data_IF_277211522539
#
_entry.id   IF_277211522539
#
_cell.length_a   1.000
_cell.length_b   1.000
_cell.length_c   1.000
_cell.angle_alpha   90.00
_cell.angle_beta   90.00
_cell.angle_gamma   90.00
#
_symmetry.space_group_name_H-M   'P 1'
#
loop_
_entity.id
_entity.type
_entity.pdbx_description
1 polymer ?
#
# COMPACT_ATOMS: atom_id res chain seq x y z
N UNK A 1 19.49 7.67 -22.78
CA UNK A 1 18.81 7.09 -22.20
C UNK A 1 17.41 7.90 -21.67
N UNK A 2 16.43 7.90 -22.04
CA UNK A 2 15.42 8.90 -20.80
C UNK A 2 15.69 8.45 -19.60
N UNK A 3 15.71 9.56 -18.89
CA UNK A 3 15.69 9.19 -16.98
C UNK A 3 14.14 8.68 -16.95
N UNK A 4 14.35 7.52 -16.09
CA UNK A 4 13.31 6.92 -15.28
C UNK A 4 12.52 8.01 -14.59
N UNK A 5 11.34 7.46 -14.84
CA UNK A 5 10.29 8.17 -13.19
C UNK A 5 9.84 7.29 -12.80
N UNK A 6 8.93 7.26 -11.59
CA UNK A 6 8.40 6.84 -10.68
C UNK A 6 7.28 6.45 -11.88
N UNK A 7 6.76 7.55 -12.71
CA UNK A 7 5.50 6.59 -13.22
C UNK A 7 5.71 5.67 -14.17
N UNK A 8 6.63 5.73 -15.40
CA UNK A 8 7.50 4.88 -16.18
C UNK A 8 8.12 3.04 -15.74
N UNK A 9 8.24 3.26 -14.08
CA UNK A 9 8.62 1.99 -13.77
C UNK A 9 7.18 1.32 -13.40
N UNK A 10 6.10 2.42 -12.70
CA UNK A 10 5.09 1.73 -12.11
C UNK A 10 4.27 1.23 -13.07
N UNK A 11 4.00 1.45 -14.50
CA UNK A 11 3.42 1.18 -15.88
C UNK A 11 4.63 0.03 -15.87
N UNK A 12 5.75 0.47 -15.95
CA UNK A 12 5.94 -1.44 -16.61
C UNK A 12 5.97 -2.37 -15.07
N UNK A 13 5.53 -2.14 -14.28
CA UNK A 13 4.85 -3.39 -13.51
C UNK A 13 3.62 -3.58 -13.35
N UNK A 14 2.62 -2.52 -13.43
CA UNK A 14 1.54 -2.97 -14.07
C UNK A 14 1.59 -3.53 -15.37
N UNK A 15 2.53 -3.59 -16.31
CA UNK A 15 2.65 -4.29 -17.80
C UNK A 15 2.74 -5.85 -17.23
N UNK A 16 3.55 -5.90 -16.21
CA UNK A 16 4.15 -6.89 -16.37
C UNK A 16 3.17 -8.00 -15.67
N UNK A 17 2.20 -7.20 -14.10
CA UNK A 17 1.90 -7.55 -13.41
C UNK A 17 0.27 -8.36 -14.33
N UNK A 18 0.02 -7.09 -15.49
CA UNK A 18 -1.22 -7.39 -16.55
C UNK A 18 -0.88 -8.29 -17.27
N UNK A 19 -0.10 -8.69 -17.62
CA UNK A 19 0.64 -9.70 -18.67
C UNK A 19 0.37 -11.11 -17.71
N UNK A 20 0.72 -11.28 -16.55
CA UNK A 20 0.90 -12.65 -16.20
C UNK A 20 -1.13 -12.60 -15.61
N UNK A 21 -2.05 -11.47 -15.21
CA UNK A 21 -3.18 -11.59 -14.61
C UNK A 21 -4.21 -12.38 -16.00
N UNK A 22 -3.63 -11.83 -17.35
CA UNK A 22 -4.35 -12.04 -18.49
C UNK A 22 -4.07 -13.53 -19.62
N UNK A 23 -3.08 -14.14 -18.40
CA UNK A 23 -2.30 -15.77 -19.47
C UNK A 23 -1.46 -15.25 -20.63
N UNK A 24 -0.85 -13.83 -20.87
CA UNK A 24 0.12 -14.13 -21.48
C UNK A 24 1.70 -14.29 -21.33
N UNK A 25 1.57 -14.49 -20.05
CA UNK A 25 3.04 -14.91 -19.27
C UNK A 25 2.52 -15.87 -18.16
N UNK A 26 4.09 -16.68 -17.37
CA UNK A 26 3.82 -16.96 -16.60
C UNK A 26 4.06 -16.32 -15.04
N UNK A 27 3.54 -16.62 -14.40
CA UNK A 27 4.03 -15.82 -13.27
C UNK A 27 5.18 -15.61 -13.24
N UNK A 28 6.37 -16.88 -13.27
CA UNK A 28 7.82 -16.09 -13.34
C UNK A 28 8.39 -15.67 -14.24
N UNK A 29 7.65 -15.85 -15.58
CA UNK A 29 8.14 -15.08 -16.53
C UNK A 29 7.87 -13.43 -16.32
N UNK A 30 6.96 -12.81 -15.62
CA UNK A 30 7.09 -11.74 -15.14
C UNK A 30 7.42 -11.39 -14.16
N UNK A 31 7.77 -12.09 -13.05
CA UNK A 31 8.63 -11.70 -11.39
C UNK A 31 10.17 -11.61 -12.14
N UNK A 32 10.53 -12.64 -13.09
CA UNK A 32 12.10 -12.24 -13.49
C UNK A 32 12.06 -10.80 -14.53
N UNK A 33 11.14 -10.85 -14.98
CA UNK A 33 10.68 -9.47 -15.77
C UNK A 33 11.24 -7.94 -14.53
N UNK A 34 9.90 -8.61 -13.34
CA UNK A 34 10.16 -7.43 -12.41
C UNK A 34 11.77 -7.80 -11.86
N UNK A 35 12.60 -8.26 -11.52
CA UNK A 35 13.78 -8.46 -11.08
C UNK A 35 14.78 -7.74 -11.81
N UNK A 36 14.84 -8.02 -13.31
CA UNK A 36 15.60 -6.88 -13.75
C UNK A 36 15.30 -5.70 -13.78
N UNK A 37 13.84 -5.40 -14.02
CA UNK A 37 14.13 -3.72 -13.65
C UNK A 37 14.24 -3.36 -12.09
N UNK A 38 14.20 -3.67 -11.17
CA UNK A 38 14.50 -3.98 -9.78
C UNK A 38 15.46 -3.76 -9.40
N UNK A 39 16.67 -4.72 -10.32
CA UNK A 39 18.16 -4.79 -10.67
C UNK A 39 18.66 -3.14 -10.89
N UNK A 40 18.05 -2.60 -11.02
CA UNK A 40 18.78 -0.84 -12.14
C UNK A 40 19.38 0.25 -10.98
N UNK A 41 19.84 0.57 -11.02
CA UNK A 41 20.55 1.59 -9.98
C UNK A 41 19.79 2.57 -9.82
N UNK A 42 18.92 3.25 -11.32
CA UNK A 42 18.22 4.11 -11.34
C UNK A 42 17.17 3.74 -10.56
N UNK A 43 16.28 3.23 -10.49
CA UNK A 43 14.95 2.91 -10.05
C UNK A 43 15.22 2.34 -8.46
N UNK A 44 16.43 2.35 -7.90
CA UNK A 44 16.44 1.93 -6.60
C UNK A 44 16.94 3.11 -5.73
N UNK A 45 17.45 3.70 -6.50
CA UNK A 45 17.53 5.56 -6.39
C UNK A 45 15.77 6.63 -6.06
N UNK A 46 15.21 6.08 -7.12
CA UNK A 46 13.96 6.58 -7.17
C UNK A 46 13.12 5.85 -6.34
N UNK A 47 13.13 4.76 -5.70
CA UNK A 47 12.24 4.38 -4.44
C UNK A 47 12.50 5.10 -3.88
N UNK A 48 13.69 4.72 -3.07
CA UNK A 48 14.61 4.76 -1.89
C UNK A 48 14.03 6.91 -1.64
N UNK A 49 14.12 7.67 -2.71
CA UNK A 49 13.85 9.04 -2.78
C UNK A 49 12.65 9.01 -1.98
N UNK A 50 11.29 8.20 -3.24
CA UNK A 50 9.87 8.21 -2.70
C UNK A 50 9.59 7.96 -1.48
N UNK A 51 10.06 6.57 -0.68
CA UNK A 51 9.95 6.69 0.59
C UNK A 51 10.50 7.54 1.22
N UNK A 52 11.47 8.50 1.58
CA UNK A 52 12.24 9.80 1.93
C UNK A 52 11.42 10.82 1.70
N UNK A 53 10.51 11.11 0.61
CA UNK A 53 9.33 11.83 0.53
C UNK A 53 8.06 11.94 1.47
N UNK A 54 7.50 10.32 1.48
CA UNK A 54 6.59 9.94 1.87
C UNK A 54 6.72 9.79 3.52
N UNK A 55 8.05 9.73 3.71
CA UNK A 55 7.79 9.09 5.24
C UNK A 55 8.98 10.32 5.83
N UNK A 56 9.02 11.28 5.30
CA UNK A 56 10.38 12.24 5.97
C UNK A 56 10.19 13.18 7.85
N UNK A 57 8.38 12.73 7.73
CA UNK A 57 8.01 13.37 9.21
C UNK A 57 7.81 12.44 10.50
N UNK A 58 8.36 10.94 10.02
CA UNK A 58 8.21 9.83 10.56
C UNK A 58 9.98 9.15 11.34
N UNK A 59 9.92 9.97 12.32
CA UNK A 59 11.80 9.43 13.02
C UNK A 59 12.38 8.50 12.78
N UNK A 60 11.19 7.40 12.83
CA UNK A 60 11.59 5.64 12.89
C UNK A 60 11.96 5.40 11.51
N UNK A 61 11.73 6.24 10.37
CA UNK A 61 12.09 6.13 9.33
C UNK A 61 13.12 6.74 8.70
N UNK A 62 13.67 8.11 9.71
CA UNK A 62 14.76 8.90 8.90
C UNK A 62 16.02 8.30 8.33
N UNK A 63 16.35 6.63 8.75
CA UNK A 63 17.45 6.28 8.51
C UNK A 63 17.29 4.94 7.57
N UNK A 64 16.18 4.55 7.12
CA UNK A 64 15.83 3.46 6.93
C UNK A 64 15.88 3.54 5.42
N UNK A 65 16.35 2.80 4.27
CA UNK A 65 16.16 2.28 2.83
C UNK A 65 14.76 1.74 2.68
N UNK A 66 14.77 2.11 1.04
CA UNK A 66 13.40 1.62 0.35
C UNK A 66 13.63 0.76 -0.57
N UNK A 67 13.25 -0.39 -0.91
CA UNK A 67 13.24 -0.95 -2.01
C UNK A 67 11.84 -1.92 -2.26
N UNK A 68 11.79 -2.13 -3.66
CA UNK A 68 10.95 -3.07 -4.08
C UNK A 68 11.68 -4.09 -4.00
N UNK A 69 10.71 -4.89 -4.15
CA UNK A 69 11.05 -6.60 -3.30
C UNK A 69 10.07 -7.55 -4.23
N UNK A 70 10.83 -8.87 -4.57
CA UNK A 70 9.83 -10.08 -4.75
C UNK A 70 9.62 -10.66 -3.48
N UNK A 71 8.34 -10.77 -2.98
CA UNK A 71 8.43 -11.54 -1.34
C UNK A 71 8.35 -13.12 -1.98
N UNK A 72 7.67 -13.42 -3.22
CA UNK A 72 7.91 -14.99 -3.10
C UNK A 72 6.75 -15.49 -2.15
N UNK A 73 7.09 -16.53 -1.49
CA UNK A 73 6.19 -17.25 -0.41
C UNK A 73 6.98 -16.63 1.00
N UNK A 74 7.56 -15.63 1.30
CA UNK A 74 8.37 -15.45 2.43
C UNK A 74 7.55 -15.37 3.80
N UNK A 75 6.60 -15.63 4.38
CA UNK A 75 6.37 -15.67 5.72
C UNK A 75 6.42 -14.58 6.34
N UNK A 76 7.37 -13.22 6.09
CA UNK A 76 7.52 -12.29 6.75
C UNK A 76 6.66 -11.28 5.98
N UNK A 77 6.16 -11.25 4.55
CA UNK A 77 5.51 -10.64 3.74
C UNK A 77 3.94 -11.28 3.92
N UNK A 78 2.97 -10.65 5.52
CA UNK A 78 2.21 -10.97 5.58
C UNK A 78 1.11 -10.05 5.06
N UNK A 79 1.82 -8.94 4.51
CA UNK A 79 1.27 -7.59 4.05
C UNK A 79 1.89 -7.57 2.47
N UNK A 80 1.82 -6.50 1.53
CA UNK A 80 2.21 -5.95 0.45
C UNK A 80 3.48 -5.05 0.74
N UNK A 81 3.53 -4.83 2.00
CA UNK A 81 5.23 -4.27 2.82
C UNK A 81 5.29 -5.06 4.08
N UNK A 82 6.80 -5.23 3.94
CA UNK A 82 7.45 -5.37 5.46
C UNK A 82 8.72 -4.45 6.05
N UNK A 83 8.87 -4.05 7.33
CA UNK A 83 9.45 -3.57 7.93
C UNK A 83 10.53 -4.18 8.24
N UNK A 84 12.02 -4.26 8.26
CA UNK A 84 12.90 -5.06 8.97
C UNK A 84 13.45 -4.12 9.52
N UNK A 85 13.29 -3.71 11.31
CA UNK A 85 13.51 -2.89 12.31
C UNK A 85 15.23 -2.72 11.95
N UNK A 86 16.02 -3.86 12.03
CA UNK A 86 17.42 -4.66 12.24
C UNK A 86 17.90 -3.63 11.23
N UNK A 87 17.51 -3.83 10.14
CA UNK A 87 18.55 -3.38 8.65
C UNK A 87 17.78 -1.99 8.91
N UNK A 88 16.59 -1.60 9.14
CA UNK A 88 16.61 -0.61 8.78
C UNK A 88 16.00 -0.35 7.18
N UNK A 89 15.40 -1.51 6.55
CA UNK A 89 15.15 -1.47 5.43
C UNK A 89 13.28 -1.92 5.08
N UNK A 90 12.49 -0.74 4.28
CA UNK A 90 10.98 -1.06 4.08
C UNK A 90 11.33 -1.77 2.86
N UNK A 91 11.01 -2.64 2.75
CA UNK A 91 10.51 -3.61 1.30
C UNK A 91 9.24 -3.48 1.06
N UNK A 92 8.68 -3.55 -0.19
CA UNK A 92 7.65 -3.50 -0.69
C UNK A 92 7.24 -4.55 -1.92
N UNK A 93 6.08 -5.44 -1.81
CA UNK A 93 5.92 -6.38 -2.79
C UNK A 93 4.93 -5.57 -3.89
N UNK A 94 5.62 -5.13 -5.25
CA UNK A 94 4.62 -4.58 -5.97
C UNK A 94 3.58 -5.04 -6.86
N UNK A 95 3.73 -6.25 -6.68
CA UNK A 95 2.75 -7.69 -7.22
C UNK A 95 1.44 -7.48 -6.20
N UNK A 96 2.26 -7.64 -5.05
CA UNK A 96 1.06 -7.51 -4.00
C UNK A 96 0.46 -6.44 -3.75
N UNK A 97 0.73 -5.55 -4.00
CA UNK A 97 0.60 -4.25 -3.89
C UNK A 97 -1.22 -3.70 -5.14
N UNK A 98 -0.41 -4.66 -6.26
CA UNK A 98 -1.87 -4.87 -7.23
C UNK A 98 -3.08 -5.82 -7.25
N UNK A 99 -2.61 -6.58 -6.46
CA UNK A 99 -3.35 -7.73 -6.12
C UNK A 99 -4.44 -7.32 -4.99
N UNK A 100 -3.66 -6.07 -4.36
CA UNK A 100 -4.83 -5.92 -3.36
C UNK A 100 -5.63 -5.01 -4.07
N UNK A 101 -5.43 -3.93 -4.99
CA UNK A 101 -5.77 -3.29 -5.75
C UNK A 101 -7.29 -4.01 -6.33
N UNK A 102 -6.34 -5.14 -6.78
CA UNK A 102 -7.89 -6.23 -7.47
C UNK A 102 -8.77 -6.87 -6.83
N UNK A 103 -8.05 -7.13 -5.55
CA UNK A 103 -9.22 -7.09 -4.19
C UNK A 103 -10.06 -6.45 -3.46
N UNK A 104 -9.80 -4.45 -3.84
CA UNK A 104 -10.41 -3.43 -3.56
C UNK A 104 -11.79 -3.71 -4.86
N UNK A 105 -11.24 -3.98 -6.00
CA UNK A 105 -12.15 -4.44 -7.18
C UNK A 105 -13.36 -4.97 -6.94
N UNK A 106 -12.98 -6.13 -6.30
CA UNK A 106 -14.00 -7.39 -6.22
C UNK A 106 -14.67 -6.52 -5.24
N UNK A 107 -14.64 -6.10 -4.32
CA UNK A 107 -15.42 -5.40 -3.02
C UNK A 107 -16.29 -4.14 -3.35
N UNK A 108 -15.96 -3.82 -4.82
CA UNK A 108 -16.91 -2.65 -5.12
C UNK A 108 -17.73 -3.18 -6.40
N UNK A 109 -17.68 -4.70 -6.79
CA UNK A 109 -18.51 -5.28 -7.36
C UNK A 109 -20.03 -5.67 -6.44
N UNK A 110 -19.55 -6.26 -4.97
CA UNK A 110 -20.60 -6.80 -3.97
C UNK A 110 -20.10 -6.38 -3.04
N UNK A 111 -20.19 -5.59 -2.08
CA UNK A 111 -19.04 -5.43 -0.62
C UNK A 111 -20.70 -5.95 0.29
N UNK A 112 -21.92 -6.08 0.12
CA UNK A 112 -22.44 -6.66 0.51
C UNK A 112 -22.60 -8.37 0.95
N UNK A 113 -22.69 -9.14 -0.14
CA UNK A 113 -22.33 -10.63 -0.33
C UNK A 113 -21.56 -11.32 0.32
N UNK A 114 -20.03 -10.23 0.24
CA UNK A 114 -18.82 -11.12 0.90
C UNK A 114 -18.42 -10.08 2.30
N UNK A 115 -19.42 -9.45 2.78
CA UNK A 115 -19.50 -9.28 3.89
C UNK A 115 -20.32 -10.09 4.79
N UNK A 116 -21.13 -11.04 4.51
CA UNK A 116 -21.48 -12.55 5.30
C UNK A 116 -22.71 -12.13 6.27
N UNK A 117 -23.37 -10.39 6.06
CA UNK A 117 -24.19 -9.90 6.57
C UNK A 117 -23.94 -9.34 7.75
N UNK A 118 -22.61 -9.37 8.25
CA UNK A 118 -22.32 -8.61 9.42
C UNK A 118 -22.13 -7.05 9.12
N UNK A 119 -22.42 -6.19 9.78
CA UNK A 119 -21.84 -4.56 9.61
C UNK A 119 -20.64 -4.13 9.43
N UNK A 120 -19.31 -4.72 10.32
CA UNK A 120 -18.31 -4.34 10.66
C UNK A 120 -18.15 -4.54 9.46
N UNK A 121 -18.09 -5.80 8.72
CA UNK A 121 -17.38 -6.30 7.20
C UNK A 121 -18.33 -6.11 6.25
N UNK A 122 -19.57 -5.36 5.83
CA UNK A 122 -20.25 -4.45 5.30
C UNK A 122 -18.94 -3.35 5.27
N UNK A 123 -18.67 -2.30 6.25
CA UNK A 123 -18.29 -1.46 6.33
C UNK A 123 -16.79 -1.27 5.76
N UNK A 124 -16.23 -2.17 6.80
CA UNK A 124 -14.68 -2.43 5.79
C UNK A 124 -14.44 -3.18 4.08
N UNK A 125 -15.68 -3.11 3.78
CA UNK A 125 -15.86 -3.94 2.43
C UNK A 125 -15.81 -2.43 1.37
N UNK A 126 -16.90 -1.85 2.01
CA UNK A 126 -17.62 -0.34 1.49
C UNK A 126 -16.22 0.19 1.35
N UNK A 127 -15.50 0.69 2.78
CA UNK A 127 -14.37 1.39 2.40
C UNK A 127 -13.35 0.77 1.34
N UNK A 128 -13.09 -0.71 1.65
CA UNK A 128 -11.91 -1.00 0.56
C UNK A 128 -12.35 -0.61 -1.08
N UNK A 129 -14.17 -0.75 -1.06
CA UNK A 129 -14.19 -0.47 -2.84
C UNK A 129 -14.20 1.03 -3.29
N UNK A 130 -14.23 1.79 -2.02
CA UNK A 130 -13.88 3.62 -2.10
C UNK A 130 -12.05 3.27 -2.85
N UNK A 131 -11.54 2.93 -2.24
CA UNK A 131 -9.92 2.77 -2.35
C UNK A 131 -9.65 2.13 -4.19
N UNK A 132 -10.58 1.44 -4.49
CA UNK A 132 -10.11 1.13 -5.88
C UNK A 132 -10.62 1.85 -6.88
N UNK A 133 -11.35 3.36 -6.88
CA UNK A 133 -11.23 4.60 -6.98
C UNK A 133 -10.05 5.42 -7.86
N UNK A 134 -9.06 5.14 -6.56
CA UNK A 134 -7.77 5.88 -6.61
C UNK A 134 -7.26 5.28 -7.73
N UNK A 135 -5.86 5.74 -8.38
CA UNK A 135 -5.31 4.91 -9.00
C UNK A 135 -4.27 4.02 -8.30
N UNK A 136 -3.84 2.97 -8.90
CA UNK A 136 -3.14 1.91 -8.37
C UNK A 136 -1.72 2.42 -8.16
N UNK A 137 -1.16 3.44 -8.69
CA UNK A 137 -0.02 4.06 -8.13
C UNK A 137 -0.08 4.69 -6.57
N UNK A 138 -1.48 5.39 -6.21
CA UNK A 138 -2.02 5.66 -4.78
C UNK A 138 -1.99 4.54 -3.94
N UNK A 139 -2.32 3.39 -4.62
CA UNK A 139 -2.13 2.44 -3.34
C UNK A 139 -0.85 1.89 -3.38
N UNK A 140 0.65 2.15 -3.90
CA UNK A 140 1.55 1.97 -3.47
C UNK A 140 2.40 3.08 -2.78
N UNK A 141 1.14 3.99 -2.52
CA UNK A 141 1.92 5.35 -1.28
C UNK A 141 0.85 4.83 0.11
N UNK A 142 -0.44 4.80 -0.41
CA UNK A 142 -1.08 4.02 0.68
C UNK A 142 -0.55 2.76 1.83
N UNK A 143 -0.02 1.71 1.00
CA UNK A 143 0.88 0.76 1.20
C UNK A 143 1.83 0.86 2.56
N UNK A 144 2.83 2.00 1.60
CA UNK A 144 3.80 2.65 2.70
C UNK A 144 3.21 3.35 3.76
N UNK A 145 2.46 3.91 3.49
CA UNK A 145 2.12 4.58 5.13
C UNK A 145 1.27 3.53 5.95
N UNK A 146 0.42 3.07 5.40
CA UNK A 146 0.16 1.64 6.06
C UNK A 146 1.16 0.79 7.05
N UNK A 147 2.12 1.06 6.52
CA UNK A 147 3.42 0.49 6.63
C UNK A 147 3.65 1.27 8.15
N UNK A 148 3.82 2.51 7.87
CA UNK A 148 4.69 3.59 8.77
C UNK A 148 3.62 3.50 10.17
N UNK A 149 2.06 3.61 9.68
CA UNK A 149 1.30 3.19 10.96
C UNK A 149 1.36 2.16 11.82
N UNK A 150 1.48 0.93 11.05
CA UNK A 150 1.88 -0.04 11.99
C UNK A 150 3.16 0.04 12.69
N UNK A 151 4.36 0.11 11.97
CA UNK A 151 5.61 -0.09 12.74
C UNK A 151 5.32 1.42 13.49
N UNK A 152 5.02 2.77 13.70
CA UNK A 152 5.11 3.36 14.71
C UNK A 152 3.51 2.98 15.47
N UNK A 153 2.81 1.99 15.72
CA UNK A 153 2.30 1.75 16.83
C UNK A 153 1.05 2.11 16.73
N UNK A 154 0.55 3.30 15.78
CA UNK A 154 -0.71 3.33 15.88
C UNK A 154 -2.11 2.99 16.49
N UNK A 155 -2.07 1.65 16.50
CA UNK A 155 -3.22 0.90 16.19
C UNK A 155 -3.07 -0.17 17.96
N UNK A 156 -1.57 0.37 18.42
CA UNK A 156 -0.43 -0.54 19.69
C UNK A 156 -0.85 0.23 20.85
N UNK A 157 -1.55 1.40 21.14
CA UNK A 157 -1.18 1.73 22.35
C UNK A 157 -1.01 0.93 23.43
N UNK A 158 0.84 0.63 24.04
CA UNK A 158 1.23 -0.48 25.11
C UNK A 158 1.58 -1.64 24.95
N UNK A 159 2.06 -1.37 23.59
CA UNK A 159 2.93 -2.61 22.96
C UNK A 159 4.14 -2.52 22.92
N UNK A 160 5.30 -2.90 23.80
CA UNK A 160 6.71 -2.33 23.86
C UNK A 160 7.34 -3.08 22.10
N UNK A 161 6.74 -3.64 21.45
CA UNK A 161 7.10 -4.46 20.26
C UNK A 161 6.10 -4.50 19.63
N UNK A 162 6.29 -3.71 18.05
CA UNK A 162 5.52 -3.70 17.24
C UNK A 162 5.26 -4.92 15.98
N UNK A 163 4.07 -5.63 16.36
CA UNK A 163 4.01 -6.66 15.46
C UNK A 163 4.33 -6.92 14.27
N UNK A 164 4.73 -6.76 13.36
CA UNK A 164 5.02 -7.38 11.77
C UNK A 164 4.03 -8.69 11.95
N UNK A 165 3.62 -9.05 12.50
CA UNK A 165 2.37 -10.13 12.61
C UNK A 165 1.46 -9.48 11.87
N UNK A 166 0.24 -10.81 11.84
CA UNK A 166 -0.94 -10.72 10.84
C UNK A 166 -1.72 -9.32 12.37
N UNK A 167 -2.51 -8.68 11.57
CA UNK A 167 -3.25 -7.79 12.05
C UNK A 167 -4.45 -8.10 12.45
N UNK A 168 -5.29 -8.14 13.51
CA UNK A 168 -6.78 -8.05 13.52
C UNK A 168 -7.34 -7.42 12.44
N UNK A 169 -8.47 -7.96 11.46
CA UNK A 169 -9.40 -7.06 10.98
C UNK A 169 -9.86 -5.25 11.75
N UNK A 170 -10.20 -5.08 12.47
CA UNK A 170 -9.91 -4.09 13.30
C UNK A 170 -8.77 -2.85 13.00
N UNK A 171 -7.49 -3.70 13.50
CA UNK A 171 -6.10 -2.63 13.35
C UNK A 171 -5.97 -2.80 12.34
N UNK A 172 -6.28 -4.06 11.11
CA UNK A 172 -5.84 -3.41 9.93
C UNK A 172 -6.47 -2.44 9.07
N UNK A 173 -7.85 -2.45 9.61
CA UNK A 173 -8.88 -1.17 8.86
C UNK A 173 -8.41 0.20 9.44
N UNK A 174 -8.47 0.08 11.02
CA UNK A 174 -7.86 1.50 11.20
C UNK A 174 -6.50 1.79 10.58
N UNK A 175 -5.80 1.08 10.38
CA UNK A 175 -4.21 1.72 9.98
C UNK A 175 -3.88 2.03 8.32
N UNK A 176 -5.51 1.67 7.62
CA UNK A 176 -5.59 1.40 6.36
C UNK A 176 -6.20 3.18 6.19
N UNK A 177 -7.40 3.57 7.09
CA UNK A 177 -7.85 4.65 7.31
C UNK A 177 -7.00 6.08 7.43
N UNK A 178 -6.06 5.45 8.44
CA UNK A 178 -5.04 6.52 9.02
C UNK A 178 -4.42 6.99 7.93
N UNK A 179 -3.72 5.44 7.16
CA UNK A 179 -2.53 5.39 5.44
C UNK A 179 -3.54 6.70 4.52
N UNK A 180 -4.70 6.63 4.51
CA UNK A 180 -5.93 7.53 3.37
C UNK A 180 -5.58 8.82 4.31
N UNK A 181 -5.74 8.86 5.67
CA UNK A 181 -5.67 10.10 5.87
C UNK A 181 -4.16 11.18 5.79
N UNK A 182 -3.29 10.31 5.98
CA UNK A 182 -1.99 10.78 5.57
C UNK A 182 -1.65 11.18 4.02
N UNK A 183 -2.35 10.08 3.72
CA UNK A 183 -2.24 10.30 1.74
C UNK A 183 -2.54 11.75 0.94
N UNK A 184 -3.91 11.70 1.55
CA UNK A 184 -5.07 12.97 1.47
C UNK A 184 -3.79 14.54 1.86
N UNK A 185 -3.28 14.50 2.92
CA UNK A 185 -2.70 15.19 3.57
C UNK A 185 -1.19 15.80 2.78
N UNK A 186 -0.81 14.50 2.02
CA UNK A 186 0.38 14.70 1.36
C UNK A 186 0.06 14.73 -0.17
N UNK A 187 -0.41 14.57 -0.23
CA UNK A 187 -0.71 14.43 -1.80
C UNK A 187 -1.80 15.90 -2.39
N UNK A 188 -2.36 16.82 -1.61
CA UNK A 188 -2.63 18.17 -1.09
C UNK A 188 -1.43 18.94 -0.90
N UNK A 189 -0.24 18.37 -0.13
CA UNK A 189 0.56 19.43 0.29
C UNK A 189 1.18 19.56 -0.84
N UNK A 190 1.97 18.48 -2.00
CA UNK A 190 2.77 17.86 -2.96
C UNK A 190 2.24 19.14 -4.02
N UNK A 191 0.85 18.71 -4.27
CA UNK A 191 0.47 18.76 -5.61
C UNK A 191 -0.69 19.53 -5.76
N UNK A 192 -1.61 20.16 -4.48
CA UNK A 192 -2.90 20.66 -4.59
C UNK A 192 -3.97 19.53 -4.97
N UNK A 193 -3.82 18.76 -4.75
CA UNK A 193 -4.76 17.75 -5.08
C UNK A 193 -5.72 17.19 -3.85
N UNK A 194 -6.73 17.22 -4.24
CA UNK A 194 -8.12 16.71 -3.40
C UNK A 194 -7.92 15.12 -3.77
N UNK A 195 -7.81 14.22 -3.03
CA UNK A 195 -8.04 12.75 -3.39
C UNK A 195 -9.51 12.38 -3.67
N UNK A 196 -10.26 12.99 -2.75
CA UNK A 196 -12.06 13.15 -2.41
C UNK A 196 -12.65 13.49 -3.57
N UNK A 197 -12.12 14.85 -3.85
CA UNK A 197 -12.57 15.60 -5.16
C UNK A 197 -12.11 14.92 -6.37
N UNK A 198 -10.75 14.67 -6.36
CA UNK A 198 -10.20 14.14 -7.52
C UNK A 198 -10.86 12.95 -8.64
N UNK A 199 -11.09 11.54 -7.45
CA UNK A 199 -11.50 10.49 -7.29
C UNK A 199 -12.65 10.08 -6.87
N UNK A 200 -13.80 11.30 -6.40
CA UNK A 200 -14.93 11.04 -6.00
C UNK A 200 -15.44 9.44 -4.82
N UNK A 201 -14.34 9.80 -3.90
CA UNK A 201 -14.46 9.28 -2.84
C UNK A 201 -15.18 9.79 -1.89
N UNK A 202 -16.08 8.93 -1.60
CA UNK A 202 -17.59 9.27 -0.51
C UNK A 202 -17.10 8.10 0.39
N UNK A 203 -16.01 7.99 1.13
CA UNK A 203 -16.12 7.92 2.57
C UNK A 203 -16.05 8.82 3.36
N UNK A 204 -16.56 9.16 4.81
CA UNK A 204 -16.40 9.74 5.80
C UNK A 204 -16.13 8.80 6.93
N UNK A 205 -15.25 9.29 7.98
CA UNK A 205 -14.41 9.15 9.10
C UNK A 205 -15.00 8.69 10.09
N UNK A 206 -16.53 9.58 10.25
CA UNK A 206 -17.26 10.43 11.61
C UNK A 206 -18.03 9.95 12.53
N UNK A 207 -17.84 8.10 12.21
CA UNK A 207 -18.77 7.32 12.78
C UNK A 207 -18.26 6.18 13.67
N UNK A 208 -16.70 7.15 14.31
CA UNK A 208 -16.27 6.05 15.55
C UNK A 208 -15.38 6.53 16.08
N UNK A 209 -15.25 8.36 16.30
CA UNK A 209 -14.74 8.45 17.63
C UNK A 209 -15.43 9.00 18.69
N UNK A 210 -16.71 8.49 18.56
CA UNK A 210 -17.42 8.37 19.92
C UNK A 210 -17.99 7.23 19.83
N UNK A 211 -18.02 6.09 20.43
CA UNK A 211 -18.52 5.29 20.88
C UNK A 211 -17.56 4.38 22.32
N UNK A 212 -16.62 4.80 23.08
CA UNK A 212 -16.54 4.68 24.77
C UNK A 212 -17.44 5.68 25.32
#
# INVERSE_FOLDING_TARGET
MAKRSLNSIWQNVEKFYQSYKNDKTSLTEAEDKLKELLAKDDVQTIINDLGRVLLSEFDTFASSKFQLTIAGDDPKFVRPTMYDAKEKVLSIDPFRVLEFFDQCKLYSEDPLSLGGGDFDSYRKNAFMAELCKMPTKAMLFLKILQQAAITDGLTHIGLSEVPQGILDDVSYYQTLLWALAQLEKKMYAMNGIHLRTEYTLVWHEAEWTSGA
#
